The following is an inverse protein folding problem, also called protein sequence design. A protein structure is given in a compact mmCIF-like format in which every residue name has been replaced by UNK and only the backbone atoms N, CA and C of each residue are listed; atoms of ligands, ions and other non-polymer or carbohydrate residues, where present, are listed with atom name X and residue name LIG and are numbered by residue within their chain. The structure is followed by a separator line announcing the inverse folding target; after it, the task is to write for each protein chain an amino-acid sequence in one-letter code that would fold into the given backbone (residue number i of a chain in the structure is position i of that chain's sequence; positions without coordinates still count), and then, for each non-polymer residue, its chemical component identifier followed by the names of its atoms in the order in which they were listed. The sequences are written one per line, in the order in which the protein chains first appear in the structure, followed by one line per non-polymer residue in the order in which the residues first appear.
data_IF_596950847239
#
_entry.id   IF_596950847239
#
_cell.length_a   1.000
_cell.length_b   1.000
_cell.length_c   1.000
_cell.angle_alpha   90.00
_cell.angle_beta   90.00
_cell.angle_gamma   90.00
#
_symmetry.space_group_name_H-M   'P 1'
#
loop_
_entity.id
_entity.type
_entity.pdbx_description
1 polymer ?
#
# COMPACT_ATOMS: atom_id res chain seq x y z
N UNK A 1 42.43 -9.04 58.51
CA UNK A 1 41.76 -10.00 57.31
C UNK A 1 40.80 -8.92 56.72
N UNK A 2 40.59 -7.90 55.76
CA UNK A 2 39.69 -7.26 55.43
C UNK A 2 38.76 -7.54 54.05
N UNK A 3 37.50 -7.40 54.77
CA UNK A 3 36.62 -7.46 53.54
C UNK A 3 36.10 -6.34 52.86
N UNK A 4 36.38 -6.46 51.89
CA UNK A 4 35.92 -5.55 50.54
C UNK A 4 34.51 -5.82 49.97
N UNK A 5 33.77 -4.65 49.96
CA UNK A 5 32.32 -4.90 49.87
C UNK A 5 32.44 -3.97 48.55
N UNK A 6 31.93 -5.05 47.34
CA UNK A 6 32.09 -4.56 46.08
C UNK A 6 30.47 -3.79 45.84
N UNK A 7 30.12 -2.58 45.43
CA UNK A 7 29.24 -2.29 44.72
C UNK A 7 28.61 -2.17 43.73
N UNK A 8 27.42 -2.82 43.08
CA UNK A 8 27.40 -3.24 41.48
C UNK A 8 25.98 -1.62 41.23
N UNK A 9 26.13 -0.94 40.58
CA UNK A 9 25.86 0.44 40.36
C UNK A 9 24.96 -0.21 38.62
N UNK A 10 23.64 -0.58 39.28
CA UNK A 10 22.87 -1.09 38.25
C UNK A 10 22.69 0.60 37.39
N UNK A 11 23.48 0.12 36.07
CA UNK A 11 22.98 1.02 35.41
C UNK A 11 21.50 0.54 34.53
N UNK A 12 20.48 1.19 34.62
CA UNK A 12 19.67 0.90 34.12
C UNK A 12 19.42 1.90 32.54
N UNK A 13 19.99 1.45 31.80
CA UNK A 13 19.72 1.64 30.39
C UNK A 13 18.26 1.54 29.93
N UNK A 14 17.74 3.08 29.83
CA UNK A 14 16.12 2.83 29.38
C UNK A 14 15.78 2.16 28.49
N UNK A 15 15.50 1.06 28.01
CA UNK A 15 15.53 0.56 26.81
C UNK A 15 13.87 1.61 25.99
N UNK A 16 14.55 2.49 25.12
CA UNK A 16 13.11 2.88 24.53
C UNK A 16 12.92 1.89 23.63
N UNK A 17 11.58 1.13 24.02
CA UNK A 17 10.40 0.23 23.15
C UNK A 17 10.38 1.29 22.18
N UNK A 18 10.67 1.30 20.95
CA UNK A 18 9.69 1.71 20.08
C UNK A 18 9.20 0.95 19.79
N UNK A 19 7.97 1.04 19.78
CA UNK A 19 6.55 -0.02 19.83
C UNK A 19 6.45 0.46 18.47
N UNK A 20 6.47 -0.73 17.94
CA UNK A 20 6.64 -0.82 16.36
C UNK A 20 5.07 -0.73 16.04
N UNK A 21 4.51 0.20 15.51
CA UNK A 21 2.88 0.41 15.37
C UNK A 21 2.64 -1.19 14.65
N UNK A 22 1.78 -1.89 15.18
CA UNK A 22 1.50 -3.11 14.71
C UNK A 22 0.63 -2.92 13.40
N UNK A 23 0.72 -2.85 12.31
CA UNK A 23 0.57 -2.88 11.28
C UNK A 23 -0.65 -4.04 10.83
N UNK A 24 -2.11 -3.51 11.13
CA UNK A 24 -2.80 -4.45 10.84
C UNK A 24 -2.59 -4.66 9.10
N UNK A 25 -1.97 -6.17 9.10
CA UNK A 25 -2.38 -6.54 7.34
C UNK A 25 -3.57 -7.32 6.91
N UNK A 26 -4.03 -7.13 5.86
CA UNK A 26 -5.40 -8.09 5.37
C UNK A 26 -4.75 -9.63 5.90
N UNK A 27 -5.38 -10.16 5.39
CA UNK A 27 -5.72 -11.90 5.36
C UNK A 27 -5.15 -12.17 3.97
N UNK A 28 -4.45 -13.35 4.06
CA UNK A 28 -3.94 -14.05 3.20
C UNK A 28 -4.85 -15.86 2.56
N UNK A 29 -5.60 -15.96 3.73
CA UNK A 29 -6.44 -17.12 3.56
C UNK A 29 -6.70 -17.23 2.26
N UNK A 30 -6.79 -18.52 1.79
CA UNK A 30 -7.65 -19.12 0.13
C UNK A 30 -6.42 -17.99 -1.09
N UNK A 31 -5.45 -17.31 -0.52
CA UNK A 31 -4.86 -16.94 -1.63
C UNK A 31 -3.48 -18.19 -1.54
N UNK A 32 -2.82 -18.43 -3.25
CA UNK A 32 -1.65 -18.80 -3.13
C UNK A 32 -0.42 -17.34 -3.81
N UNK A 33 -0.48 -17.06 -2.60
CA UNK A 33 0.55 -15.20 -2.69
C UNK A 33 1.49 -15.39 -1.65
N UNK A 34 2.68 -14.60 -1.90
CA UNK A 34 3.64 -14.47 -1.30
C UNK A 34 3.79 -13.34 -0.89
N UNK A 35 3.70 -13.19 1.04
CA UNK A 35 3.84 -11.85 1.87
C UNK A 35 5.53 -11.50 1.72
N UNK A 36 5.48 -10.03 1.58
CA UNK A 36 6.97 -9.49 1.06
C UNK A 36 7.34 -8.11 1.79
N UNK A 37 7.72 -7.86 2.43
CA UNK A 37 8.12 -7.06 3.20
C UNK A 37 8.92 -5.90 3.77
N UNK A 38 9.07 -4.63 2.94
CA UNK A 38 10.09 -3.56 2.47
C UNK A 38 9.95 -2.49 3.95
N UNK A 39 10.92 -1.62 3.57
CA UNK A 39 10.88 -0.62 4.88
C UNK A 39 9.65 0.29 5.20
N UNK A 40 9.28 0.36 3.84
CA UNK A 40 8.27 1.56 3.59
C UNK A 40 6.55 0.90 3.51
N UNK A 41 6.64 -0.31 3.10
CA UNK A 41 5.51 -1.18 2.75
C UNK A 41 5.24 -2.73 3.24
N UNK A 42 4.35 -3.40 3.23
CA UNK A 42 4.56 -4.90 3.37
C UNK A 42 3.32 -5.30 2.00
N UNK A 43 3.38 -6.27 1.34
CA UNK A 43 2.62 -6.36 0.41
C UNK A 43 2.37 -8.26 0.08
N UNK A 44 1.13 -8.62 -0.27
CA UNK A 44 0.98 -10.04 -0.92
C UNK A 44 0.89 -10.03 -2.40
N UNK A 45 2.17 -10.87 -2.64
CA UNK A 45 2.05 -10.72 -4.48
C UNK A 45 1.72 -12.34 -4.76
N UNK A 46 1.00 -11.72 -5.86
CA UNK A 46 -0.23 -12.70 -6.58
C UNK A 46 1.16 -13.11 -7.88
N UNK A 47 1.01 -14.50 -7.98
CA UNK A 47 2.23 -15.29 -8.69
C UNK A 47 1.23 -15.14 -10.51
N UNK A 48 0.28 -15.23 -10.11
CA UNK A 48 -1.02 -16.13 -11.22
C UNK A 48 -1.28 -14.39 -12.11
N UNK A 49 -1.04 -13.04 -11.43
CA UNK A 49 -1.43 -11.72 -11.82
C UNK A 49 -0.12 -11.21 -12.40
N UNK A 50 1.28 -11.54 -11.46
CA UNK A 50 1.90 -10.79 -11.89
C UNK A 50 2.58 -9.60 -11.02
N UNK A 51 1.42 -9.37 -10.48
CA UNK A 51 0.93 -8.10 -9.49
C UNK A 51 0.95 -8.28 -7.89
N UNK A 52 1.30 -7.38 -6.87
CA UNK A 52 0.30 -7.47 -5.54
C UNK A 52 -1.23 -8.19 -5.43
N UNK A 53 -2.01 -7.93 -4.92
CA UNK A 53 -3.09 -8.38 -4.39
C UNK A 53 -3.39 -7.19 -3.53
N UNK A 54 -2.57 -6.60 -2.53
CA UNK A 54 -2.62 -5.91 -2.14
C UNK A 54 -1.07 -4.98 -1.68
N UNK A 55 -1.71 -4.05 -1.41
CA UNK A 55 0.09 -3.32 -0.74
C UNK A 55 -0.51 -2.64 0.90
N UNK A 56 -0.06 -2.50 1.91
CA UNK A 56 -0.39 -1.86 3.02
C UNK A 56 0.86 -1.54 3.64
N UNK A 57 0.36 -0.03 4.41
CA UNK A 57 1.35 0.73 4.97
C UNK A 57 0.65 1.75 6.03
N UNK A 58 1.83 1.98 6.77
CA UNK A 58 1.41 3.16 7.71
C UNK A 58 1.93 4.46 7.13
N UNK A 59 0.71 5.64 6.83
CA UNK A 59 1.17 6.96 6.28
C UNK A 59 1.56 7.91 7.55
N UNK A 60 1.91 8.19 8.15
CA UNK A 60 1.79 9.42 8.85
C UNK A 60 2.40 10.95 8.55
N UNK A 61 1.82 11.77 9.09
CA UNK A 61 2.36 13.24 9.12
C UNK A 61 3.63 13.93 8.54
N UNK A 62 4.17 13.19 9.56
CA UNK A 62 6.02 13.48 9.55
C UNK A 62 6.06 12.31 7.92
N UNK A 63 6.11 11.30 7.95
CA UNK A 63 6.21 10.93 6.64
C UNK A 63 6.05 11.05 5.11
N UNK A 64 5.05 12.12 4.93
CA UNK A 64 4.64 13.02 4.15
C UNK A 64 5.21 14.04 3.59
N UNK A 65 5.33 14.53 4.78
CA UNK A 65 6.04 15.38 5.19
C UNK A 65 8.12 15.81 4.56
N UNK A 66 8.46 14.07 4.20
CA UNK A 66 9.64 13.96 3.84
C UNK A 66 10.48 14.70 2.58
N UNK A 67 11.31 14.83 2.92
CA UNK A 67 11.92 15.95 1.85
C UNK A 67 13.07 15.25 0.54
N UNK A 68 12.88 13.42 1.15
CA UNK A 68 13.96 12.89 0.13
C UNK A 68 13.16 12.96 -1.50
N UNK A 69 14.34 13.41 -2.32
CA UNK A 69 13.69 13.37 -3.63
C UNK A 69 14.02 12.61 -4.36
N UNK A 70 12.86 12.22 -5.36
CA UNK A 70 13.10 11.17 -6.62
C UNK A 70 14.37 11.23 -7.21
N UNK A 71 15.40 10.63 -6.97
CA UNK A 71 17.15 10.79 -7.29
C UNK A 71 16.38 10.25 -8.87
N UNK A 72 17.15 10.36 -10.36
CA UNK A 72 17.63 9.73 -11.54
C UNK A 72 17.91 8.51 -11.66
N UNK A 73 18.58 7.75 -10.59
CA UNK A 73 18.69 6.67 -10.45
C UNK A 73 17.55 5.81 -9.77
N UNK A 74 16.71 6.30 -9.20
CA UNK A 74 15.43 5.82 -8.91
C UNK A 74 15.09 4.76 -10.12
N UNK A 75 14.85 3.84 -10.92
CA UNK A 75 14.65 2.84 -11.39
C UNK A 75 14.19 2.13 -11.23
N UNK A 76 12.43 1.78 -12.00
CA UNK A 76 11.87 0.43 -11.84
C UNK A 76 13.16 -0.75 -12.48
N UNK A 77 12.70 -1.50 -11.05
CA UNK A 77 13.82 -2.82 -11.15
C UNK A 77 13.11 -3.67 -10.46
N UNK A 78 13.47 -5.41 -11.01
CA UNK A 78 12.43 -6.62 -10.88
C UNK A 78 12.82 -6.72 -8.81
N UNK A 79 11.40 -7.09 -8.33
CA UNK A 79 11.95 -7.03 -7.12
C UNK A 79 12.66 -8.76 -7.27
N UNK A 80 13.42 -8.80 -5.92
CA UNK A 80 14.07 -10.23 -5.95
C UNK A 80 13.88 -10.69 -4.40
N UNK A 81 12.90 -10.24 -3.99
CA UNK A 81 12.66 -10.53 -3.02
C UNK A 81 11.10 -11.69 -2.88
N UNK A 82 10.84 -11.57 -4.06
CA UNK A 82 9.50 -12.46 -4.95
C UNK A 82 10.16 -13.47 -4.98
N UNK A 83 10.02 -15.06 -4.05
CA UNK A 83 10.48 -16.19 -4.93
C UNK A 83 10.62 -16.91 -5.77
N UNK A 84 9.18 -16.47 -6.85
CA UNK A 84 9.19 -16.78 -8.00
C UNK A 84 9.63 -16.00 -9.13
N UNK A 85 10.47 -14.81 -8.49
CA UNK A 85 10.12 -13.38 -9.63
C UNK A 85 9.41 -12.66 -9.75
N UNK A 86 9.28 -11.54 -9.98
CA UNK A 86 8.88 -9.91 -10.16
C UNK A 86 8.14 -9.83 -11.41
N UNK A 87 7.39 -9.19 -12.62
CA UNK A 87 7.47 -8.25 -13.39
C UNK A 87 8.82 -7.49 -13.27
N UNK A 88 9.31 -7.32 -14.73
CA UNK A 88 10.35 -6.51 -14.93
C UNK A 88 10.04 -5.40 -15.51
N UNK A 89 10.52 -4.12 -15.37
CA UNK A 89 10.57 -3.17 -16.13
C UNK A 89 10.22 -3.16 -18.20
N UNK A 90 11.00 -3.93 -18.41
CA UNK A 90 10.87 -4.97 -19.85
C UNK A 90 9.30 -5.00 -20.37
N UNK A 91 8.69 -6.19 -19.29
CA UNK A 91 7.22 -6.02 -19.62
C UNK A 91 6.51 -5.38 -19.78
N UNK A 92 6.27 -4.11 -19.47
CA UNK A 92 5.65 -3.13 -19.21
C UNK A 92 6.02 -2.32 -20.87
N UNK A 93 7.28 -2.37 -21.33
CA UNK A 93 7.64 -1.57 -22.49
C UNK A 93 7.32 -1.97 -23.62
N UNK A 94 6.13 -0.70 -24.62
CA UNK A 94 4.86 -1.35 -25.35
C UNK A 94 4.03 -1.72 -24.96
N UNK A 95 3.57 -2.35 -24.16
CA UNK A 95 2.13 -2.51 -23.40
C UNK A 95 1.02 -1.70 -23.68
N UNK A 96 1.51 -0.38 -23.96
CA UNK A 96 0.18 1.05 -23.44
C UNK A 96 0.16 0.85 -22.01
N UNK A 97 0.46 0.34 -21.23
CA UNK A 97 0.81 0.60 -19.72
C UNK A 97 1.37 1.34 -18.98
N UNK A 98 1.63 2.44 -18.29
CA UNK A 98 2.57 2.81 -17.77
C UNK A 98 2.70 2.17 -16.04
N UNK A 99 4.07 2.10 -15.39
CA UNK A 99 3.83 1.39 -13.94
C UNK A 99 3.90 2.01 -13.30
N UNK A 100 2.32 1.93 -13.01
CA UNK A 100 1.25 2.71 -11.84
C UNK A 100 1.99 2.30 -10.55
N UNK A 101 2.46 3.07 -9.29
CA UNK A 101 2.61 2.70 -7.94
C UNK A 101 1.21 2.24 -7.63
N UNK A 102 1.67 0.92 -6.65
CA UNK A 102 0.22 0.86 -5.75
C UNK A 102 0.54 1.84 -4.22
N UNK A 103 2.12 1.36 -3.74
CA UNK A 103 2.45 2.18 -2.65
C UNK A 103 2.76 3.37 -3.19
N UNK A 104 2.96 4.75 -3.56
CA UNK A 104 3.30 5.71 -4.08
C UNK A 104 4.83 5.92 -3.30
N UNK A 105 5.32 6.90 -4.67
CA UNK A 105 6.85 7.05 -4.18
C UNK A 105 6.69 8.46 -3.33
N UNK A 106 5.49 9.01 -3.60
CA UNK A 106 5.55 10.36 -2.51
C UNK A 106 5.26 10.08 -1.22
N UNK A 107 4.73 9.12 -0.47
CA UNK A 107 4.45 8.73 0.03
C UNK A 107 5.59 8.23 1.16
N UNK A 108 6.98 7.74 0.63
CA UNK A 108 8.13 7.15 0.73
C UNK A 108 9.21 8.16 1.32
N UNK A 109 9.04 9.71 0.98
CA UNK A 109 9.75 10.65 1.08
C UNK A 109 10.42 11.03 2.47
N UNK A 110 9.95 10.23 3.38
CA UNK A 110 11.01 10.17 4.51
C UNK A 110 12.08 8.76 4.40
N UNK A 111 12.48 8.50 3.62
CA UNK A 111 13.63 7.16 3.93
C UNK A 111 13.87 6.91 2.57
N UNK A 112 15.42 7.03 2.33
CA UNK A 112 16.13 6.93 0.62
C UNK A 112 15.46 5.68 0.69
N UNK A 113 15.71 4.53 1.66
CA UNK A 113 15.05 3.17 1.09
C UNK A 113 14.18 2.72 0.73
N UNK A 114 12.98 3.66 1.46
CA UNK A 114 11.76 2.97 1.56
C UNK A 114 10.91 4.09 -0.11
N UNK A 115 11.90 4.81 -0.65
CA UNK A 115 11.73 5.73 -1.84
C UNK A 115 12.09 4.56 -2.98
N UNK A 116 13.64 4.31 -3.24
CA UNK A 116 14.05 2.99 -3.79
C UNK A 116 12.67 1.93 -3.92
N UNK A 117 12.62 1.94 -2.74
CA UNK A 117 11.69 0.16 -2.38
C UNK A 117 10.33 0.46 -3.37
N UNK A 118 9.71 1.59 -3.67
CA UNK A 118 8.59 2.25 -4.42
C UNK A 118 8.50 1.82 -5.81
N UNK A 119 10.23 2.05 -6.05
CA UNK A 119 10.21 1.29 -7.60
C UNK A 119 10.11 0.02 -7.40
N UNK A 120 10.17 -1.19 -6.98
CA UNK A 120 10.53 -2.39 -7.20
C UNK A 120 9.01 -2.59 -7.64
N UNK A 121 8.98 -3.43 -8.79
CA UNK A 121 7.97 -4.10 -9.82
C UNK A 121 7.29 -5.04 -9.01
N UNK A 122 7.32 -5.49 -7.80
CA UNK A 122 6.39 -5.81 -7.29
C UNK A 122 5.49 -4.86 -6.46
N UNK A 123 5.38 -3.58 -6.23
CA UNK A 123 5.09 -2.87 -6.06
C UNK A 123 4.12 -1.84 -7.30
N UNK A 124 4.34 -3.10 -8.50
CA UNK A 124 3.40 -1.79 -10.05
C UNK A 124 2.60 -2.80 -9.95
N UNK A 125 1.46 -2.41 -11.11
CA UNK A 125 0.05 -2.30 -11.43
C UNK A 125 0.41 -1.93 -13.04
N UNK A 126 -0.24 -2.43 -14.05
CA UNK A 126 -0.41 -1.62 -15.50
C UNK A 126 -1.56 -0.98 -15.41
N UNK A 127 -1.31 0.41 -15.30
CA UNK A 127 -2.34 1.31 -15.39
C UNK A 127 -1.85 2.43 -16.43
N UNK A 128 -3.37 2.30 -17.52
CA UNK A 128 -3.14 3.78 -18.30
C UNK A 128 -2.91 5.08 -17.73
N UNK A 129 -1.67 5.54 -18.84
CA UNK A 129 -1.57 6.69 -18.62
C UNK A 129 -2.52 7.58 -18.04
N UNK A 130 -3.43 8.02 -18.32
CA UNK A 130 -4.60 8.79 -18.29
C UNK A 130 -5.34 8.16 -16.94
N UNK A 131 -5.70 7.33 -16.60
CA UNK A 131 -6.18 6.43 -15.21
C UNK A 131 -4.65 7.06 -14.45
N UNK A 132 -3.19 6.99 -14.23
CA UNK A 132 -2.15 7.14 -13.30
C UNK A 132 -1.98 8.42 -13.09
N UNK A 133 -1.63 9.43 -14.37
CA UNK A 133 -1.69 10.77 -14.05
C UNK A 133 -2.98 11.70 -13.51
N UNK A 134 -3.66 10.98 -14.03
CA UNK A 134 -4.62 11.74 -13.66
C UNK A 134 -6.27 11.22 -12.36
N UNK A 135 -6.78 10.52 -12.07
CA UNK A 135 -7.90 9.97 -10.89
C UNK A 135 -7.16 9.69 -9.70
N UNK A 136 -6.44 8.11 -10.18
CA UNK A 136 -4.86 7.71 -9.03
C UNK A 136 -4.18 8.50 -8.75
N UNK A 137 -3.65 9.29 -9.54
CA UNK A 137 -2.97 10.65 -8.16
C UNK A 137 -3.50 11.78 -7.57
N UNK A 138 -4.89 11.94 -8.16
CA UNK A 138 -5.64 12.64 -7.14
C UNK A 138 -5.64 12.44 -5.82
N UNK A 139 -6.54 10.22 -5.57
CA UNK A 139 -6.64 9.50 -4.93
C UNK A 139 -5.58 9.60 -4.14
N UNK A 140 -4.01 9.36 -4.73
CA UNK A 140 -3.10 9.55 -3.81
C UNK A 140 -2.76 10.76 -3.18
N UNK A 141 -2.95 12.03 -3.91
CA UNK A 141 -3.29 13.46 -2.98
C UNK A 141 -4.38 13.20 -1.80
N UNK A 142 -4.98 12.81 -2.05
CA UNK A 142 -6.39 13.03 -1.16
C UNK A 142 -6.10 12.16 0.44
N UNK A 143 -5.19 10.42 0.19
CA UNK A 143 -4.57 10.29 0.98
C UNK A 143 -3.72 10.49 2.09
N UNK A 144 -2.63 11.12 1.37
CA UNK A 144 -1.60 12.19 1.47
C UNK A 144 -2.26 13.62 2.49
N UNK A 145 -3.45 14.15 2.34
CA UNK A 145 -3.84 15.36 2.91
C UNK A 145 -4.71 14.50 3.92
N UNK A 146 -5.33 13.43 4.19
CA UNK A 146 -6.25 12.72 5.19
C UNK A 146 -4.76 12.28 6.23
N UNK A 147 -3.56 11.61 5.85
CA UNK A 147 -2.54 11.80 6.67
C UNK A 147 -2.12 13.16 7.69
N UNK A 148 -1.88 14.13 6.42
CA UNK A 148 -1.31 15.49 7.20
C UNK A 148 -2.63 16.02 7.97
N UNK A 149 -3.71 15.88 7.81
CA UNK A 149 -4.95 15.97 9.06
C UNK A 149 -4.93 15.05 10.12
N UNK A 150 -5.28 14.08 10.32
CA UNK A 150 -4.98 12.65 11.06
C UNK A 150 -4.25 12.72 11.70
N UNK A 151 -3.06 12.90 11.38
CA UNK A 151 -1.30 12.42 11.96
C UNK A 151 -0.92 11.30 11.80
N UNK A 152 -1.81 10.37 11.55
CA UNK A 152 -1.56 9.04 11.16
C UNK A 152 -2.85 8.24 10.94
N UNK A 153 -2.77 6.89 9.19
CA UNK A 153 -3.47 6.72 8.72
C UNK A 153 -2.59 5.24 8.43
N UNK A 154 -3.88 4.10 8.29
CA UNK A 154 -3.53 3.01 7.49
C UNK A 154 -4.20 2.82 6.25
N UNK A 155 -2.88 2.43 4.91
CA UNK A 155 -3.41 2.49 3.68
C UNK A 155 -3.46 0.83 3.25
N UNK A 156 -4.37 0.72 2.72
CA UNK A 156 -4.12 -0.67 2.28
C UNK A 156 -4.78 -0.38 0.59
N UNK A 157 -4.12 -0.39 -0.51
CA UNK A 157 -4.26 -0.43 -2.14
C UNK A 157 -3.64 -1.51 -2.78
N UNK A 158 -4.29 -1.68 -3.90
CA UNK A 158 -4.43 -2.68 -4.99
C UNK A 158 -5.35 -2.53 -5.75
N UNK A 159 -4.89 -3.66 -6.87
CA UNK A 159 -6.08 -3.99 -8.11
C UNK A 159 -6.72 -4.87 -7.54
N UNK A 160 -8.18 -4.82 -8.04
CA UNK A 160 -9.32 -6.18 -7.96
C UNK A 160 -8.88 -7.14 -8.93
N UNK A 161 -8.13 -8.04 -8.29
CA UNK A 161 -7.52 -8.96 -9.38
C UNK A 161 -8.54 -10.67 -9.53
N UNK A 162 -9.77 -10.57 -10.53
CA UNK A 162 -10.22 -12.14 -10.95
C UNK A 162 -9.46 -12.41 -12.06
N UNK A 163 -9.72 -13.62 -11.70
CA UNK A 163 -9.60 -14.88 -12.54
C UNK A 163 -9.59 -14.92 -14.25
N UNK A 164 -10.87 -13.89 -14.74
CA UNK A 164 -10.83 -13.53 -15.86
C UNK A 164 -10.65 -12.41 -16.71
N UNK A 165 -9.16 -11.77 -15.59
CA UNK A 165 -9.16 -10.59 -16.09
C UNK A 165 -8.47 -10.69 -17.92
N UNK A 166 -8.41 -9.63 -18.51
CA UNK A 166 -7.60 -9.76 -19.50
C UNK A 166 -6.05 -9.74 -19.32
N UNK A 167 -5.09 -10.24 -20.06
CA UNK A 167 -3.76 -10.43 -19.48
C UNK A 167 -2.94 -9.40 -21.00
N UNK A 168 -1.79 -9.32 -20.67
CA UNK A 168 -0.92 -8.94 -21.65
C UNK A 168 0.74 -9.92 -22.13
N UNK A 169 1.34 -10.13 -22.49
CA UNK A 169 2.50 -11.19 -22.39
C UNK A 169 3.88 -9.79 -21.84
N UNK A 170 4.26 -9.26 -21.30
CA UNK A 170 5.33 -9.01 -20.95
C UNK A 170 6.31 -9.35 -22.19
N UNK A 171 7.79 -8.18 -22.36
CA UNK A 171 8.74 -8.99 -23.19
C UNK A 171 10.15 -9.75 -22.27
N UNK A 172 9.75 -9.65 -21.46
CA UNK A 172 10.63 -10.90 -20.76
C UNK A 172 10.01 -11.97 -20.09
N UNK A 173 8.51 -12.04 -21.03
CA UNK A 173 7.48 -13.39 -21.01
C UNK A 173 6.43 -13.20 -19.61
N UNK A 174 6.70 -12.50 -18.90
CA UNK A 174 5.77 -12.68 -17.61
C UNK A 174 3.75 -12.36 -18.29
N UNK A 175 2.98 -12.91 -17.70
CA UNK A 175 2.00 -12.56 -18.04
C UNK A 175 0.90 -11.58 -16.96
N UNK A 176 0.98 -10.62 -17.39
CA UNK A 176 0.61 -9.26 -16.61
C UNK A 176 -0.85 -8.98 -16.80
N UNK A 177 -1.63 -9.49 -15.76
CA UNK A 177 -2.84 -9.35 -15.65
C UNK A 177 -3.15 -7.35 -15.90
N UNK A 178 -4.46 -7.29 -16.77
CA UNK A 178 -4.95 -5.61 -16.79
C UNK A 178 -6.06 -5.96 -15.59
N UNK A 179 -5.60 -4.89 -14.20
CA UNK A 179 -7.06 -4.74 -13.74
C UNK A 179 -8.29 -4.37 -14.38
N UNK A 180 -9.50 -4.23 -13.78
CA UNK A 180 -10.64 -3.25 -14.23
C UNK A 180 -10.72 -2.28 -13.17
N UNK A 181 -10.68 -2.80 -11.91
CA UNK A 181 -10.81 -1.67 -11.07
C UNK A 181 -9.44 -1.64 -9.73
N UNK A 182 -9.25 -0.63 -9.59
CA UNK A 182 -8.38 -0.35 -8.22
C UNK A 182 -9.13 0.54 -6.60
N UNK A 183 -8.90 -0.07 -6.03
CA UNK A 183 -9.10 0.15 -5.10
C UNK A 183 -7.87 0.98 -4.08
N UNK A 184 -7.95 1.86 -2.93
CA UNK A 184 -7.76 1.95 -1.88
C UNK A 184 -8.61 2.41 -1.04
N UNK A 185 -8.42 1.58 0.77
CA UNK A 185 -8.77 1.28 1.73
C UNK A 185 -8.28 2.23 3.11
N UNK A 186 -8.55 2.92 4.10
CA UNK A 186 -7.90 3.69 4.51
C UNK A 186 -8.49 3.72 5.98
N UNK A 187 -7.80 3.08 7.12
CA UNK A 187 -7.90 3.35 8.50
C UNK A 187 -7.30 4.26 9.08
N UNK A 188 -8.04 4.98 10.20
CA UNK A 188 -7.90 6.11 11.24
C UNK A 188 -7.56 5.49 12.24
N UNK A 189 -7.05 4.75 12.98
CA UNK A 189 -7.30 4.23 14.42
C UNK A 189 -7.43 5.03 15.64
N UNK A 190 -7.18 6.05 15.41
CA UNK A 190 -7.19 7.42 16.87
C UNK A 190 -9.14 7.83 16.95
N UNK A 191 -9.48 7.66 15.56
CA UNK A 191 -11.07 8.25 15.26
C UNK A 191 -11.39 7.22 15.71
N UNK A 192 -11.62 5.79 14.88
CA UNK A 192 -11.69 4.33 14.68
C UNK A 192 -12.81 4.74 13.33
N UNK A 193 -12.32 4.96 12.42
CA UNK A 193 -13.06 5.58 11.36
C UNK A 193 -12.39 4.41 9.98
N UNK A 194 -13.13 3.83 8.85
CA UNK A 194 -12.79 3.26 7.85
C UNK A 194 -13.33 4.35 6.66
N UNK A 195 -13.02 4.58 5.70
CA UNK A 195 -13.13 4.56 3.86
C UNK A 195 -12.59 3.59 3.23
N UNK A 196 -13.07 3.46 1.95
CA UNK A 196 -12.36 3.15 0.75
C UNK A 196 -13.08 3.75 -0.39
N UNK A 197 -11.61 3.97 -1.10
CA UNK A 197 -12.24 4.58 -3.00
C UNK A 197 -12.00 3.15 -4.06
N UNK A 198 -13.14 3.07 -4.63
CA UNK A 198 -13.00 1.89 -5.60
C UNK A 198 -13.27 2.23 -6.78
N UNK A 199 -12.31 2.62 -7.85
CA UNK A 199 -12.36 3.31 -9.05
C UNK A 199 -11.85 2.21 -10.10
N UNK A 200 -12.81 2.47 -10.80
CA UNK A 200 -12.40 1.72 -12.78
C UNK A 200 -11.53 2.09 -12.90
N UNK A 201 -10.31 1.69 -13.60
CA UNK A 201 -9.41 1.46 -14.33
C UNK A 201 -9.51 2.67 -15.98
N UNK A 202 -10.28 3.59 -15.83
CA UNK A 202 -10.18 4.93 -16.90
C UNK A 202 -10.41 6.30 -16.03
N UNK A 203 -9.95 7.40 -16.62
CA UNK A 203 -9.75 8.42 -15.58
C UNK A 203 -10.98 9.07 -15.96
N UNK A 204 -11.29 9.90 -14.80
CA UNK A 204 -12.72 10.56 -14.35
C UNK A 204 -11.92 12.12 -14.10
N UNK A 205 -13.02 13.10 -14.63
CA UNK A 205 -13.20 14.27 -13.63
C UNK A 205 -13.96 14.56 -12.63
N UNK A 206 -14.79 13.60 -12.29
CA UNK A 206 -15.66 13.83 -11.37
C UNK A 206 -15.09 13.96 -9.50
N UNK A 207 -16.07 14.19 -8.57
CA UNK A 207 -14.87 14.42 -7.44
C UNK A 207 -14.86 13.15 -6.93
N UNK A 208 -13.72 13.24 -6.01
CA UNK A 208 -13.20 11.74 -5.56
C UNK A 208 -14.42 10.91 -4.37
N UNK A 209 -15.15 11.76 -4.00
CA UNK A 209 -16.37 11.76 -2.78
C UNK A 209 -17.50 10.65 -3.78
N UNK A 210 -17.72 10.57 -4.68
CA UNK A 210 -18.70 10.20 -5.63
C UNK A 210 -18.08 8.53 -6.08
N UNK A 211 -16.76 8.12 -5.56
CA UNK A 211 -16.31 7.08 -5.45
C UNK A 211 -15.90 6.31 -4.35
N UNK A 212 -16.56 7.07 -3.11
CA UNK A 212 -16.61 6.16 -1.84
C UNK A 212 -17.50 4.93 -1.87
N UNK A 213 -16.74 4.31 -0.93
CA UNK A 213 -17.61 2.87 -0.62
C UNK A 213 -17.06 2.08 0.47
N UNK A 214 -17.98 1.75 0.84
CA UNK A 214 -17.88 0.37 2.48
C UNK A 214 -16.78 -0.08 2.69
N UNK A 215 -15.94 -0.69 3.19
CA UNK A 215 -14.69 -1.03 2.97
C UNK A 215 -15.27 -2.90 2.57
N UNK A 216 -16.55 -3.09 3.32
CA UNK A 216 -17.26 -4.72 2.92
C UNK A 216 -17.18 -4.90 1.70
N UNK A 217 -17.85 -3.53 0.76
CA UNK A 217 -18.01 -3.23 -0.86
C UNK A 217 -16.92 -3.79 -1.13
N UNK A 218 -15.62 -3.30 -1.24
CA UNK A 218 -14.20 -3.74 -1.87
C UNK A 218 -13.83 -5.58 -1.22
N UNK A 219 -14.26 -6.17 0.12
CA UNK A 219 -13.83 -7.01 0.28
C UNK A 219 -14.98 -8.24 -0.13
N UNK A 220 -16.42 -7.46 -0.53
CA UNK A 220 -16.98 -8.73 -1.48
C UNK A 220 -16.43 -8.80 -3.02
N UNK A 221 -15.79 -7.50 -3.29
CA UNK A 221 -14.79 -7.48 -4.98
C UNK A 221 -14.01 -8.28 -5.17
N UNK A 222 -13.09 -8.37 -3.80
CA UNK A 222 -11.83 -8.86 -3.45
C UNK A 222 -11.77 -10.46 -3.09
N UNK A 223 -12.42 -11.16 -2.27
CA UNK A 223 -12.27 -11.81 -1.15
C UNK A 223 -11.12 -11.70 0.06
N UNK A 224 -11.14 -10.58 0.00
CA UNK A 224 -9.94 -9.90 1.15
C UNK A 224 -10.69 -9.31 2.13
N UNK A 225 -10.56 -9.83 3.59
CA UNK A 225 -10.58 -9.24 4.94
C UNK A 225 -9.25 -8.00 5.23
N UNK A 226 -9.71 -7.09 5.17
CA UNK A 226 -8.95 -5.60 5.24
C UNK A 226 -8.14 -6.02 6.50
N UNK A 227 -8.92 -5.60 7.70
CA UNK A 227 -8.69 -5.52 9.16
C UNK A 227 -8.83 -6.62 9.94
N UNK A 228 -8.53 -7.51 9.85
CA UNK A 228 -8.70 -8.50 10.70
C UNK A 228 -8.50 -8.52 12.02
N UNK A 229 -9.32 -8.82 13.13
CA UNK A 229 -9.03 -8.23 14.33
C UNK A 229 -8.95 -7.51 14.83
N UNK A 230 -9.80 -5.30 14.14
CA UNK A 230 -10.05 -5.04 14.93
C UNK A 230 -10.96 -4.99 15.27
N UNK A 231 -10.69 -3.98 16.47
CA UNK A 231 -12.14 -3.61 17.13
C UNK A 231 -12.79 -3.37 16.70
N UNK A 232 -14.16 -3.06 16.66
CA UNK A 232 -15.13 -2.93 16.37
C UNK A 232 -15.65 -2.96 14.61
N UNK A 233 -14.57 -3.74 13.63
CA UNK A 233 -14.24 -4.33 12.70
C UNK A 233 -15.45 -3.91 11.88
N UNK A 234 -16.65 -4.96 12.35
CA UNK A 234 -17.86 -5.03 11.46
C UNK A 234 -18.69 -3.82 11.23
N UNK A 235 -18.42 -2.83 12.35
CA UNK A 235 -19.02 -1.53 12.43
C UNK A 235 -18.13 -0.67 11.88
N UNK A 236 -16.99 -0.89 11.64
CA UNK A 236 -16.09 0.38 11.06
C UNK A 236 -16.04 -0.22 9.41
N UNK A 237 -16.48 -1.31 8.64
CA UNK A 237 -16.20 -1.75 7.64
C UNK A 237 -17.41 -2.06 6.82
N UNK A 238 -18.68 -1.56 7.53
CA UNK A 238 -19.99 -1.68 7.00
C UNK A 238 -20.35 -0.05 6.72
N UNK A 239 -19.53 0.57 6.85
CA UNK A 239 -20.09 2.06 7.60
C UNK A 239 -19.60 2.92 6.27
N UNK A 240 -20.42 3.72 5.85
CA UNK A 240 -19.92 4.90 4.80
C UNK A 240 -20.52 6.28 5.72
N UNK A 241 -19.59 6.56 5.87
CA UNK A 241 -19.73 8.28 6.42
C UNK A 241 -18.52 9.35 5.78
N UNK A 242 -19.33 9.82 4.83
CA UNK A 242 -17.88 10.53 4.30
C UNK A 242 -17.71 12.25 4.96
N UNK A 243 -18.84 12.07 5.60
CA UNK A 243 -18.59 13.73 6.58
C UNK A 243 -17.55 13.44 7.50
N UNK A 244 -17.15 12.33 7.95
CA UNK A 244 -15.79 12.55 8.64
C UNK A 244 -14.39 12.40 7.68
N UNK A 245 -14.58 13.01 7.06
CA UNK A 245 -13.62 12.81 5.68
C UNK A 245 -13.44 14.37 5.06
N UNK A 246 -12.34 14.89 5.42
CA UNK A 246 -12.13 15.94 4.39
C UNK A 246 -12.15 15.31 2.46
N UNK A 247 -12.44 16.31 2.07
CA UNK A 247 -12.37 16.13 0.56
C UNK A 247 -11.50 17.56 -0.54
#
# INVERSE_FOLDING_TARGET
MKTIYFIWILLLCGLCSTATAQLWLPDTVGCDCQLVRHLGYTLAYDECHEQARWVAYVLTKERVNGEVPRKGNDRFIPDTTVATGSATPWDYSGSNYSRGHLAPAADMKWSVQAMRESFLMSNISPQTSEFNDGIWQRAEKLVRRWAEEYDSIYVITGPVLEYDLPQFVGRAGNKISIPRLFYKVVYDPVRHVGIALLIEHRNFKRPLHSFAVTIDQIEQATGINFFPGIDNEESIESTLNTSQWIW
#
